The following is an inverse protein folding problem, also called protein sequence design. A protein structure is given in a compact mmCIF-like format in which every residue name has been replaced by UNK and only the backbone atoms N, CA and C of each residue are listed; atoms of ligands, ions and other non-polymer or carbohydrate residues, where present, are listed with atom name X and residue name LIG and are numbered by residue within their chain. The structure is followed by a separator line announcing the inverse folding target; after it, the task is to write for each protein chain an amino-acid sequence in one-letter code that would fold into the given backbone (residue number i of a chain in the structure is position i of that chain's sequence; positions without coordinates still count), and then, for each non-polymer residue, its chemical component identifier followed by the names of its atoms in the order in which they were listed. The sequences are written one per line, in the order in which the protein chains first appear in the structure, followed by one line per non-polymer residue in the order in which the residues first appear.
data_IF_419746027443
#
_entry.id   IF_419746027443
#
_cell.length_a   1.000
_cell.length_b   1.000
_cell.length_c   1.000
_cell.angle_alpha   90.00
_cell.angle_beta   90.00
_cell.angle_gamma   90.00
#
_symmetry.space_group_name_H-M   'P 1'
#
loop_
_entity.id
_entity.type
_entity.pdbx_description
1 polymer ?
#
# COMPACT_ATOMS: atom_id res chain seq x y z
N UNK A 1 -27.20 -1.06 20.58
CA UNK A 1 -25.29 -0.71 20.76
C UNK A 1 -25.64 -1.88 19.67
N UNK A 2 -24.74 -1.29 18.46
CA UNK A 2 -24.31 -2.38 17.50
C UNK A 2 -23.13 -2.99 17.52
N UNK A 3 -22.90 -4.29 17.02
CA UNK A 3 -21.65 -4.99 16.98
C UNK A 3 -20.36 -3.95 16.84
N UNK A 4 -19.54 -3.80 17.35
CA UNK A 4 -18.48 -3.31 17.12
C UNK A 4 -17.79 -4.01 15.66
N UNK A 5 -17.26 -3.72 14.17
CA UNK A 5 -17.23 -3.78 13.34
C UNK A 5 -15.62 -3.70 13.30
N UNK A 6 -14.63 -4.92 12.22
CA UNK A 6 -13.34 -5.34 12.21
C UNK A 6 -13.07 -4.07 11.92
N UNK A 7 -13.75 -3.40 10.98
CA UNK A 7 -13.58 -1.61 10.89
C UNK A 7 -13.17 -0.60 11.71
N UNK A 8 -14.22 -0.40 12.38
CA UNK A 8 -14.09 0.08 13.68
C UNK A 8 -13.03 -0.21 14.57
N UNK A 9 -12.74 -1.54 14.87
CA UNK A 9 -11.64 -1.72 15.64
C UNK A 9 -9.88 -1.29 15.45
N UNK A 10 -10.12 -1.46 13.71
CA UNK A 10 -8.46 -1.63 13.25
C UNK A 10 -8.60 -0.02 12.88
N UNK A 11 -9.59 1.04 12.67
CA UNK A 11 -9.42 2.29 12.28
C UNK A 11 -9.59 3.27 13.55
N UNK A 12 -10.13 2.57 14.53
CA UNK A 12 -9.61 2.82 16.21
C UNK A 12 -8.49 2.57 16.78
N UNK A 13 -7.39 2.01 16.58
CA UNK A 13 -5.95 2.39 16.40
C UNK A 13 -5.38 2.60 16.06
N UNK A 14 -4.93 3.88 16.96
CA UNK A 14 -3.83 4.96 16.10
C UNK A 14 -2.04 4.35 16.13
N UNK A 15 -1.92 3.57 16.74
CA UNK A 15 -0.40 3.17 16.95
C UNK A 15 -0.65 2.27 15.67
N UNK A 16 0.58 2.43 14.39
CA UNK A 16 0.84 1.28 13.89
C UNK A 16 1.57 0.60 13.57
N UNK A 17 2.13 0.42 15.30
CA UNK A 17 3.36 -0.98 15.36
C UNK A 17 2.40 -1.86 15.88
N UNK A 18 0.75 -1.08 16.68
CA UNK A 18 -0.23 -1.97 16.90
C UNK A 18 -0.91 -2.71 16.42
N UNK A 19 -1.38 -1.90 15.61
CA UNK A 19 -2.09 -2.59 14.02
C UNK A 19 -0.87 -3.67 13.49
N UNK A 20 0.01 -3.55 13.27
CA UNK A 20 0.39 -4.55 12.75
C UNK A 20 0.31 -6.14 13.61
N UNK A 21 0.75 -5.78 14.61
CA UNK A 21 0.33 -6.85 15.74
C UNK A 21 -1.32 -7.30 15.75
N UNK A 22 -1.90 -6.95 15.72
CA UNK A 22 -3.70 -6.73 15.41
C UNK A 22 -3.71 -7.68 13.87
N UNK A 23 -2.94 -7.53 13.02
CA UNK A 23 -3.42 -8.18 11.59
C UNK A 23 -2.26 -9.19 11.58
N UNK A 24 -1.10 -9.42 12.33
CA UNK A 24 -0.31 -10.73 12.42
C UNK A 24 -1.49 -12.01 13.00
N UNK A 25 -2.19 -11.13 14.54
CA UNK A 25 -2.87 -12.51 15.18
C UNK A 25 -4.46 -12.23 14.55
N UNK A 26 -4.89 -11.67 13.73
CA UNK A 26 -6.57 -11.88 13.06
C UNK A 26 -6.60 -12.52 11.40
N UNK A 27 -5.16 -12.05 10.81
CA UNK A 27 -5.11 -12.74 9.53
C UNK A 27 -5.73 -13.54 8.76
N UNK A 28 -5.53 -14.63 10.38
CA UNK A 28 -6.18 -16.41 10.01
C UNK A 28 -7.62 -16.08 10.13
N UNK A 29 -7.91 -15.71 10.88
CA UNK A 29 -9.34 -15.34 11.76
C UNK A 29 -10.29 -14.69 10.48
N UNK A 30 -10.14 -14.02 9.95
CA UNK A 30 -10.53 -12.78 9.05
C UNK A 30 -10.08 -13.35 7.35
N UNK A 31 -9.31 -14.53 7.36
CA UNK A 31 -9.13 -15.04 5.80
C UNK A 31 -8.60 -13.63 5.14
N UNK A 32 -7.14 -13.16 5.25
CA UNK A 32 -6.75 -12.41 4.29
C UNK A 32 -5.14 -12.47 4.49
N UNK A 33 -4.84 -12.28 3.01
CA UNK A 33 -3.14 -12.29 2.84
C UNK A 33 -2.61 -11.42 4.12
N UNK A 34 -1.43 -12.00 4.29
CA UNK A 34 -0.83 -10.95 5.36
C UNK A 34 0.76 -11.45 5.74
N UNK A 35 1.90 -11.05 5.19
CA UNK A 35 3.43 -11.43 5.30
C UNK A 35 4.24 -10.22 5.34
N UNK A 36 5.50 -11.01 5.38
CA UNK A 36 6.66 -10.22 5.28
C UNK A 36 6.42 -8.99 4.39
N UNK A 37 6.46 -8.93 3.90
CA UNK A 37 6.27 -8.17 2.15
C UNK A 37 4.80 -6.66 2.65
N UNK A 38 4.11 -7.15 3.24
CA UNK A 38 3.43 -6.45 3.69
C UNK A 38 3.03 -5.51 5.00
N UNK A 39 4.53 -6.12 5.71
CA UNK A 39 4.57 -4.86 6.89
C UNK A 39 5.89 -4.49 6.34
N UNK A 40 6.77 -4.98 5.06
CA UNK A 40 7.74 -3.83 4.73
C UNK A 40 6.83 -2.55 4.09
N UNK A 41 6.06 -2.85 3.06
CA UNK A 41 5.49 -1.80 2.68
C UNK A 41 4.67 -1.02 3.43
N UNK A 42 4.22 -1.27 4.53
CA UNK A 42 3.39 -0.73 5.42
C UNK A 42 5.08 0.37 6.13
N UNK A 43 6.18 0.02 6.17
CA UNK A 43 7.07 0.66 6.88
C UNK A 43 7.60 1.46 5.81
N UNK A 44 7.53 1.24 5.00
CA UNK A 44 8.29 2.21 3.62
C UNK A 44 6.67 3.19 3.25
N UNK A 45 5.61 3.02 3.03
CA UNK A 45 4.82 3.47 3.25
C UNK A 45 4.80 4.97 4.60
N UNK A 46 4.76 4.17 5.82
CA UNK A 46 4.58 5.32 6.78
C UNK A 46 6.28 6.09 6.96
N UNK A 47 7.40 5.51 6.37
CA UNK A 47 8.11 6.55 6.04
C UNK A 47 8.14 7.52 4.92
N UNK A 48 7.29 7.09 3.82
CA UNK A 48 7.39 8.37 3.00
C UNK A 48 6.40 9.34 3.76
N UNK A 49 5.51 9.12 4.25
CA UNK A 49 4.48 9.65 4.28
C UNK A 49 5.08 11.01 5.61
N UNK A 50 5.95 10.78 6.54
CA UNK A 50 7.18 11.52 7.33
C UNK A 50 7.56 12.28 6.46
N UNK A 51 8.49 11.78 5.17
CA UNK A 51 8.91 12.45 4.54
C UNK A 51 7.70 13.37 3.72
N UNK A 52 6.90 13.44 3.39
CA UNK A 52 5.81 14.13 2.73
C UNK A 52 4.85 15.06 3.77
N UNK A 53 5.17 15.02 4.82
CA UNK A 53 4.34 15.70 6.05
C UNK A 53 5.63 16.79 6.19
N UNK A 54 7.23 16.66 6.10
CA UNK A 54 7.65 17.58 6.08
C UNK A 54 7.91 18.44 5.02
N UNK A 55 7.98 17.88 3.43
CA UNK A 55 8.52 18.36 2.45
C UNK A 55 7.34 18.82 1.52
N UNK A 56 6.05 18.51 1.78
CA UNK A 56 4.67 18.45 1.07
C UNK A 56 3.86 18.63 1.76
N UNK A 57 3.71 19.91 2.56
CA UNK A 57 2.69 20.13 3.28
C UNK A 57 1.47 20.07 3.06
N UNK A 58 1.20 20.56 2.14
CA UNK A 58 0.26 20.86 1.03
C UNK A 58 -0.72 19.62 0.54
N UNK A 59 0.14 18.17 0.52
CA UNK A 59 -0.37 17.07 0.74
C UNK A 59 -1.02 16.35 2.02
N UNK A 60 -2.05 16.73 2.05
CA UNK A 60 -2.87 16.66 3.77
C UNK A 60 -3.76 14.80 3.46
N UNK A 61 -3.49 14.25 4.29
CA UNK A 61 -3.97 12.46 3.92
C UNK A 61 -4.35 12.65 5.15
N UNK A 62 -5.39 11.51 5.95
CA UNK A 62 -5.22 10.83 7.24
C UNK A 62 -4.55 9.50 6.93
N UNK A 63 -3.33 9.94 7.77
CA UNK A 63 -1.92 8.71 7.89
C UNK A 63 -2.70 7.10 8.52
N UNK A 64 -3.55 7.43 9.62
CA UNK A 64 -4.25 6.05 10.13
C UNK A 64 -5.25 5.42 8.83
N UNK A 65 -5.68 6.73 7.79
CA UNK A 65 -6.35 5.59 6.75
C UNK A 65 -5.27 4.92 5.77
N UNK A 66 -4.31 5.72 5.51
CA UNK A 66 -3.12 5.43 4.61
C UNK A 66 -2.57 3.83 5.34
N UNK A 67 -2.35 3.84 5.99
CA UNK A 67 -1.41 3.11 6.75
C UNK A 67 -2.04 2.31 6.75
N UNK A 68 -4.08 2.17 7.72
CA UNK A 68 -4.69 0.93 7.46
C UNK A 68 -5.07 0.28 6.09
N UNK A 69 -5.12 1.14 4.73
CA UNK A 69 -4.81 0.81 3.86
C UNK A 69 -4.49 -0.22 2.97
N UNK A 70 -2.60 0.24 3.61
CA UNK A 70 -1.68 -0.37 3.06
C UNK A 70 -1.35 -2.05 3.61
N UNK A 71 -1.95 -1.95 5.12
CA UNK A 71 -2.34 -3.46 5.53
C UNK A 71 -3.39 -4.41 5.03
N UNK A 72 -4.25 -3.35 4.29
CA UNK A 72 -5.90 -3.74 3.73
C UNK A 72 -5.51 -4.53 2.09
N UNK A 73 -5.02 -3.48 1.29
CA UNK A 73 -5.01 -3.35 -0.03
C UNK A 73 -4.96 -4.91 -0.43
N UNK A 74 -3.97 -5.21 -0.24
CA UNK A 74 -3.51 -7.15 -0.20
C UNK A 74 -4.60 -7.78 -0.18
N UNK A 75 -5.34 -7.73 0.75
CA UNK A 75 -6.23 -8.76 1.71
C UNK A 75 -6.47 -10.02 0.82
N UNK A 76 -7.05 -9.80 -0.55
CA UNK A 76 -6.81 -11.25 -1.26
C UNK A 76 -6.01 -11.51 -2.26
N UNK A 77 -5.03 -11.20 -2.17
CA UNK A 77 -3.83 -11.22 -3.32
C UNK A 77 -3.13 -12.93 -3.01
N UNK A 78 -3.48 -13.47 -4.12
CA UNK A 78 -2.74 -14.67 -4.57
C UNK A 78 -1.61 -14.52 -4.61
N UNK A 79 -0.91 -15.51 -3.76
CA UNK A 79 0.43 -15.81 -4.03
C UNK A 79 0.73 -16.77 -5.13
N UNK A 80 1.79 -16.30 -6.20
CA UNK A 80 2.40 -17.48 -7.13
C UNK A 80 1.04 -17.77 -8.21
N UNK A 81 0.33 -16.93 -8.49
CA UNK A 81 -1.12 -16.95 -9.20
C UNK A 81 -0.33 -16.87 -10.73
N UNK A 82 -0.56 -17.82 -11.69
CA UNK A 82 -0.31 -17.92 -13.29
C UNK A 82 -1.82 -17.34 -13.84
N UNK A 83 -2.49 -17.20 -13.03
CA UNK A 83 -4.36 -16.36 -13.19
C UNK A 83 -4.71 -15.11 -13.52
N UNK A 84 -4.24 -14.37 -15.07
CA UNK A 84 -4.63 -13.01 -15.18
C UNK A 84 -5.44 -12.23 -14.74
N UNK A 85 -6.59 -13.25 -14.74
CA UNK A 85 -8.39 -12.55 -14.13
C UNK A 85 -7.76 -12.36 -12.34
N UNK A 86 -7.61 -13.68 -11.64
CA UNK A 86 -6.92 -12.84 -10.69
C UNK A 86 -6.11 -11.85 -10.34
N UNK A 87 -5.21 -11.98 -10.52
CA UNK A 87 -3.64 -11.20 -10.57
C UNK A 87 -4.86 -9.63 -11.01
N UNK A 88 -5.60 -9.23 -11.74
CA UNK A 88 -5.84 -8.20 -12.30
C UNK A 88 -6.92 -8.17 -11.59
N UNK A 89 -8.11 -8.87 -10.51
CA UNK A 89 -9.10 -8.46 -10.27
C UNK A 89 -8.60 -8.27 -8.63
N UNK A 90 -7.58 -8.63 -7.95
CA UNK A 90 -7.82 -8.96 -6.54
C UNK A 90 -8.12 -7.81 -5.69
N UNK A 91 -7.71 -6.75 -6.33
CA UNK A 91 -7.80 -5.62 -5.37
C UNK A 91 -9.73 -5.08 -5.57
N UNK A 92 -10.00 -4.96 -6.46
CA UNK A 92 -12.07 -5.20 -6.45
C UNK A 92 -12.44 -6.33 -5.83
N UNK A 93 -11.35 -7.34 -5.66
CA UNK A 93 -12.67 -8.17 -4.92
C UNK A 93 -11.82 -8.21 -3.41
N UNK A 94 -10.71 -7.37 -2.79
CA UNK A 94 -10.62 -7.04 -2.10
C UNK A 94 -11.34 -5.91 -1.53
N UNK A 95 -11.95 -5.07 -2.36
CA UNK A 95 -12.82 -3.76 -1.66
C UNK A 95 -13.78 -4.48 -1.64
N UNK A 96 -14.19 -5.11 -2.14
CA UNK A 96 -15.60 -5.81 -1.93
C UNK A 96 -15.78 -6.54 -0.70
N UNK A 97 -14.54 -7.52 -0.48
CA UNK A 97 -14.70 -7.87 0.74
C UNK A 97 -14.72 -7.11 1.98
N UNK A 98 -13.54 -6.24 1.74
CA UNK A 98 -13.60 -5.02 3.07
C UNK A 98 -15.07 -4.33 3.44
N UNK A 99 -15.30 -3.87 2.32
CA UNK A 99 -16.65 -3.77 3.08
C UNK A 99 -17.60 -4.44 3.44
N UNK A 100 -17.32 -6.23 3.44
CA UNK A 100 -18.19 -6.78 4.43
C UNK A 100 -17.47 -6.67 5.68
N UNK A 101 -16.79 -5.88 6.18
CA UNK A 101 -16.04 -6.24 7.22
C UNK A 101 -16.37 -4.89 8.22
N UNK A 102 -16.92 -3.94 7.27
CA UNK A 102 -17.69 -2.74 8.04
C UNK A 102 -16.99 -0.98 7.37
N UNK A 103 -15.72 -1.60 6.76
CA UNK A 103 -15.05 -0.43 5.76
C UNK A 103 -16.63 0.83 5.03
N UNK A 104 -15.65 1.82 4.80
CA UNK A 104 -16.84 2.63 4.31
C UNK A 104 -16.31 2.93 2.38
N UNK A 105 -17.20 3.03 1.92
CA UNK A 105 -16.84 3.27 0.18
C UNK A 105 -15.85 4.09 0.02
N UNK A 106 -15.19 5.24 0.53
CA UNK A 106 -13.83 5.95 0.64
C UNK A 106 -12.78 5.16 0.99
N UNK A 107 -12.80 4.11 1.92
CA UNK A 107 -11.39 3.48 2.30
C UNK A 107 -11.38 2.31 1.43
N UNK A 108 -12.63 1.73 0.84
CA UNK A 108 -12.20 0.57 -0.59
C UNK A 108 -12.07 1.32 -1.21
N UNK A 109 -12.67 2.04 -1.80
CA UNK A 109 -11.86 2.97 -3.13
C UNK A 109 -10.52 3.38 -2.71
N UNK A 110 -10.00 3.28 -1.99
CA UNK A 110 -8.44 3.97 -1.71
C UNK A 110 -7.94 2.56 -2.28
N UNK A 111 -8.12 1.38 -1.08
CA UNK A 111 -7.69 -0.16 -1.81
C UNK A 111 -7.76 -0.34 -3.32
N UNK A 112 -8.70 -0.42 -3.60
CA UNK A 112 -9.09 -0.76 -4.91
C UNK A 112 -8.19 -0.16 -5.72
N UNK A 113 -8.03 1.08 -5.91
CA UNK A 113 -7.25 2.44 -6.61
C UNK A 113 -5.41 1.62 -6.79
N UNK A 114 -5.15 0.92 -5.28
CA UNK A 114 -3.84 1.09 -5.43
C UNK A 114 -3.39 -0.37 -6.51
N UNK A 115 -4.48 -0.69 -7.14
CA UNK A 115 -3.76 -1.59 -8.41
C UNK A 115 -3.94 -0.69 -9.67
N UNK A 116 -2.56 -0.65 -10.71
CA UNK A 116 -2.70 0.02 -11.71
C UNK A 116 -4.04 -0.75 -12.68
N UNK A 117 -4.09 -1.84 -12.99
CA UNK A 117 -5.03 -1.77 -13.69
C UNK A 117 -6.61 -2.12 -13.36
N UNK A 118 -7.24 -0.98 -12.10
CA UNK A 118 -8.55 -1.54 -11.94
C UNK A 118 -8.47 0.69 -12.31
N UNK A 119 -8.65 0.94 -11.96
CA UNK A 119 -8.26 2.67 -11.56
C UNK A 119 -7.13 3.74 -11.82
N UNK A 120 -7.63 3.76 -13.40
CA UNK A 120 -6.37 5.45 -13.61
C UNK A 120 -6.44 6.47 -13.32
N UNK A 121 -8.10 6.98 -13.41
CA UNK A 121 -8.48 8.64 -13.52
C UNK A 121 -8.96 8.83 -11.94
N UNK A 122 -8.88 9.42 -11.57
CA UNK A 122 -9.86 10.50 -10.19
C UNK A 122 -9.79 9.50 -9.06
N UNK A 123 -8.58 8.67 -9.17
CA UNK A 123 -8.21 7.78 -8.02
C UNK A 123 -8.16 8.84 -6.69
N UNK A 124 -8.45 8.24 -5.41
CA UNK A 124 -7.66 9.00 -4.10
C UNK A 124 -5.97 9.30 -4.47
N UNK A 125 -5.76 10.04 -3.98
CA UNK A 125 -4.04 10.14 -3.77
C UNK A 125 -3.50 9.76 -3.11
N UNK A 126 -4.05 8.68 -1.98
CA UNK A 126 -3.71 8.11 -0.91
C UNK A 126 -3.23 6.50 -2.19
N UNK A 127 -4.41 6.19 -2.87
CA UNK A 127 -4.02 5.24 -3.54
C UNK A 127 -2.78 5.43 -4.05
N UNK A 128 -2.44 6.60 -4.65
CA UNK A 128 -1.09 7.01 -5.95
C UNK A 128 -0.08 6.80 -4.35
N UNK A 129 0.21 6.97 -3.42
CA UNK A 129 1.02 6.96 -2.64
C UNK A 129 1.08 5.60 -1.88
N UNK A 130 0.19 4.60 -1.95
CA UNK A 130 0.25 3.04 -1.71
C UNK A 130 0.67 2.52 -2.98
N UNK A 131 0.26 2.46 -4.00
CA UNK A 131 0.93 2.10 -5.31
C UNK A 131 2.32 2.44 -5.24
N UNK A 132 3.12 3.88 -4.95
CA UNK A 132 4.65 4.10 -4.89
C UNK A 132 4.87 3.22 -3.94
N UNK A 133 4.71 2.68 -3.09
CA UNK A 133 5.09 1.96 -1.84
C UNK A 133 5.24 0.18 -2.40
N UNK A 134 3.84 -0.01 -2.92
CA UNK A 134 3.75 -0.81 -3.17
C UNK A 134 4.73 -1.61 -4.45
N UNK A 135 5.00 -0.61 -4.96
CA UNK A 135 5.54 -1.20 -6.75
C UNK A 135 6.87 -0.88 -6.62
N UNK A 136 7.84 -0.11 -5.39
CA UNK A 136 9.34 -0.34 -4.92
C UNK A 136 9.16 -1.23 -4.13
N UNK A 137 8.78 -1.31 -3.21
CA UNK A 137 8.67 -2.26 -2.20
C UNK A 137 8.92 -4.19 -2.84
N UNK A 138 7.99 -3.79 -3.97
CA UNK A 138 7.87 -5.03 -4.63
C UNK A 138 9.04 -5.44 -5.63
N UNK A 139 9.74 -4.20 -5.71
CA UNK A 139 11.02 -4.73 -6.69
C UNK A 139 12.57 -4.91 -6.18
N UNK A 140 12.39 -3.94 -4.68
CA UNK A 140 13.53 -4.41 -3.78
C UNK A 140 13.72 -5.42 -2.97
N UNK A 141 12.34 -6.31 -2.89
CA UNK A 141 12.35 -7.15 -1.80
C UNK A 141 12.70 -8.72 -2.87
N UNK A 142 13.21 -9.12 -1.82
CA UNK A 142 13.54 -10.86 -3.08
C UNK A 142 12.19 -11.45 -2.97
N UNK A 143 12.29 -12.36 -4.26
CA UNK A 143 11.13 -13.25 -4.47
C UNK A 143 11.83 -14.56 -4.92
N UNK A 144 10.98 -15.65 -4.61
CA UNK A 144 11.18 -16.95 -5.22
C UNK A 144 11.75 -17.48 -6.31
N UNK A 145 11.65 -15.97 -7.25
CA UNK A 145 11.77 -16.30 -9.23
C UNK A 145 12.86 -15.65 -9.64
N UNK A 146 13.57 -14.49 -8.05
CA UNK A 146 14.36 -13.37 -8.39
C UNK A 146 15.24 -12.72 -7.46
N UNK A 147 16.16 -12.39 -7.08
CA UNK A 147 17.11 -11.62 -6.15
C UNK A 147 16.15 -10.20 -6.22
N UNK A 148 15.94 -9.15 -5.28
CA UNK A 148 15.66 -8.15 -5.67
C UNK A 148 16.37 -7.23 -6.47
N UNK A 149 16.10 -5.91 -6.83
CA UNK A 149 16.67 -4.51 -7.64
C UNK A 149 17.33 -3.84 -6.74
N UNK A 150 18.80 -3.34 -6.98
CA UNK A 150 19.40 -2.25 -6.45
C UNK A 150 18.50 -1.52 -6.27
N UNK A 151 18.75 -0.29 -4.97
CA UNK A 151 18.02 0.75 -4.93
C UNK A 151 17.32 1.91 -6.58
N UNK A 152 18.68 1.93 -6.80
CA UNK A 152 18.68 3.04 -8.16
C UNK A 152 18.13 2.17 -9.42
N UNK A 153 18.25 0.96 -9.36
CA UNK A 153 17.72 0.52 -10.35
C UNK A 153 16.28 -0.25 -10.61
N UNK A 154 15.63 -0.20 -8.97
CA UNK A 154 14.05 0.13 -8.33
C UNK A 154 13.53 1.27 -9.05
N UNK A 155 14.55 2.54 -8.29
CA UNK A 155 14.12 3.69 -8.86
C UNK A 155 14.05 4.05 -10.69
N UNK A 156 15.18 3.42 -11.35
CA UNK A 156 14.70 3.67 -13.09
C UNK A 156 13.45 3.17 -13.29
N UNK A 157 13.06 2.10 -12.91
CA UNK A 157 11.94 0.51 -13.05
C UNK A 157 10.80 1.60 -12.67
N UNK A 158 10.26 2.07 -11.33
CA UNK A 158 9.80 2.81 -11.37
C UNK A 158 9.30 3.73 -11.66
N UNK A 159 10.19 5.24 -11.91
CA UNK A 159 10.20 6.08 -13.24
C UNK A 159 9.41 5.39 -14.69
N UNK A 160 10.59 4.63 -15.09
CA UNK A 160 9.79 4.07 -16.31
C UNK A 160 7.79 3.63 -16.38
N UNK A 161 7.73 2.69 -15.21
CA UNK A 161 6.96 2.35 -14.70
C UNK A 161 5.93 3.34 -14.96
N UNK A 162 5.82 4.23 -14.83
CA UNK A 162 4.73 5.76 -14.21
C UNK A 162 5.04 6.62 -15.45
N UNK A 163 5.70 6.34 -16.32
CA UNK A 163 6.05 8.03 -17.40
C UNK A 163 4.97 7.96 -18.19
N UNK A 164 4.05 7.20 -18.21
CA UNK A 164 2.46 7.29 -18.90
C UNK A 164 1.63 7.67 -17.95
N UNK A 165 1.55 7.83 -16.87
CA UNK A 165 0.91 7.88 -15.73
C UNK A 165 1.06 9.93 -15.57
N UNK A 166 -0.18 9.98 -16.56
CA UNK A 166 0.09 11.90 -16.06
C UNK A 166 -0.41 12.39 -14.98
N UNK A 167 -1.05 11.25 -14.24
CA UNK A 167 -1.52 11.45 -12.81
C UNK A 167 -0.95 11.21 -11.15
N UNK A 168 0.31 10.80 -11.21
CA UNK A 168 1.09 10.14 -10.71
C UNK A 168 1.94 11.48 -9.72
N UNK A 169 1.52 12.31 -9.37
CA UNK A 169 2.33 13.96 -8.64
C UNK A 169 3.18 13.67 -7.88
N UNK A 170 3.34 11.88 -7.01
CA UNK A 170 4.19 11.69 -6.27
C UNK A 170 5.66 11.44 -6.89
N UNK A 171 5.79 10.98 -7.70
CA UNK A 171 7.10 9.90 -8.20
C UNK A 171 8.34 10.91 -8.06
N UNK A 172 8.31 11.83 -8.28
CA UNK A 172 9.27 12.81 -8.08
C UNK A 172 9.50 12.88 -6.43
N UNK A 173 8.52 13.11 -5.67
CA UNK A 173 8.97 13.17 -4.14
C UNK A 173 9.38 11.52 -3.59
N UNK A 174 8.82 10.79 -4.83
CA UNK A 174 9.46 9.31 -3.79
C UNK A 174 10.66 9.13 -4.44
N UNK A 175 10.91 9.51 -5.31
CA UNK A 175 12.57 9.40 -5.72
C UNK A 175 13.30 9.78 -5.12
N UNK A 176 13.04 11.54 -4.20
CA UNK A 176 13.70 12.26 -3.78
C UNK A 176 13.83 11.99 -2.05
N UNK A 177 12.48 11.19 -1.68
CA UNK A 177 12.50 10.58 -0.33
C UNK A 177 13.47 8.96 -0.47
N UNK A 178 13.30 8.28 -1.84
CA UNK A 178 14.80 7.30 -1.04
C UNK A 178 15.94 7.50 -1.56
N UNK A 179 16.42 8.27 -2.38
CA UNK A 179 17.52 9.42 -2.65
C UNK A 179 17.59 9.98 -1.20
N UNK A 180 17.15 10.20 -0.54
CA UNK A 180 17.29 11.27 0.89
C UNK A 180 18.19 9.98 1.99
N UNK A 181 17.07 8.14 1.76
CA UNK A 181 17.54 7.38 2.48
C UNK A 181 18.55 6.73 2.44
N UNK A 182 19.13 6.85 0.94
CA UNK A 182 20.36 6.44 0.47
C UNK A 182 22.00 6.86 1.00
N UNK A 183 21.04 8.31 1.28
CA UNK A 183 22.79 9.24 2.35
C UNK A 183 22.94 9.10 3.51
N UNK A 184 22.00 8.23 4.49
CA UNK A 184 22.16 7.79 5.55
C UNK A 184 23.60 6.89 5.88
N UNK A 185 24.44 7.17 5.94
CA UNK A 185 25.82 6.72 6.35
C UNK A 185 25.60 5.65 7.62
N UNK A 186 25.64 4.89 7.29
CA UNK A 186 25.58 3.55 8.66
C UNK A 186 26.94 3.81 8.84
#
# INVERSE_FOLDING_TARGET
MGEETFADYILGEKDWGKKLEIMYYLKKRIGIYYDNTVIFKTLLTKMFLDYLNINCPEINVDENIVITARLLCDCLKVENSTDLEKIRSYAKRGAEYLSTLGFDYNFCRICEGVNRYTIKENRPIESDILELSDQFGGMVLDRPERMGFSLDDALVLLQYRNLKDKNNRLIDEFVSFINQLNKIEV
#
